data_IF_584776686809
#
_entry.id   IF_584776686809
#
_cell.length_a   1.000
_cell.length_b   1.000
_cell.length_c   1.000
_cell.angle_alpha   90.00
_cell.angle_beta   90.00
_cell.angle_gamma   90.00
#
_symmetry.space_group_name_H-M   'P 1'
#
loop_
_entity.id
_entity.type
_entity.pdbx_description
1 polymer ?
#
# COMPACT_ATOMS: atom_id res chain seq x y z
N UNK A 1 -4.69 10.16 5.85
CA UNK A 1 -3.20 10.35 5.96
C UNK A 1 -3.05 10.19 7.25
N UNK A 2 -1.77 9.56 7.60
CA UNK A 2 -1.36 9.25 9.30
C UNK A 2 0.13 10.19 9.53
N UNK A 3 0.18 11.27 8.45
CA UNK A 3 1.55 11.84 8.72
C UNK A 3 1.86 12.87 9.87
N UNK A 4 2.24 13.34 10.14
CA UNK A 4 2.46 14.04 11.67
C UNK A 4 3.63 15.56 10.85
N UNK A 5 4.26 15.00 9.47
CA UNK A 5 4.35 16.82 9.29
C UNK A 5 4.06 17.79 8.48
N UNK A 6 4.06 19.07 9.13
CA UNK A 6 3.42 20.38 8.74
C UNK A 6 3.27 20.83 7.29
N UNK A 7 4.54 19.97 6.38
CA UNK A 7 4.29 20.29 5.35
C UNK A 7 3.21 20.02 4.65
N UNK A 8 2.66 18.89 5.05
CA UNK A 8 1.40 18.21 4.32
C UNK A 8 0.21 18.39 4.94
N UNK A 9 -0.02 19.51 5.83
CA UNK A 9 -1.35 19.95 6.04
C UNK A 9 -2.32 19.95 4.74
N UNK A 10 -2.00 20.55 3.73
CA UNK A 10 -2.75 21.30 2.78
C UNK A 10 -2.69 19.80 2.46
N UNK A 11 -2.46 19.14 1.56
CA UNK A 11 -2.69 17.57 1.17
C UNK A 11 -3.61 16.84 2.06
N UNK A 12 -3.69 16.82 3.44
CA UNK A 12 -4.65 16.56 4.46
C UNK A 12 -6.10 16.81 4.06
N UNK A 13 -6.05 18.51 3.92
CA UNK A 13 -7.01 19.24 3.69
C UNK A 13 -8.11 18.66 2.57
N UNK A 14 -6.89 18.57 1.44
CA UNK A 14 -7.97 18.22 0.39
C UNK A 14 -8.57 16.70 0.16
N UNK A 15 -7.15 16.23 1.52
CA UNK A 15 -8.08 14.89 0.99
C UNK A 15 -9.06 14.70 2.30
N UNK A 16 -10.10 15.28 2.96
CA UNK A 16 -10.75 15.26 4.12
C UNK A 16 -11.94 15.05 3.69
N UNK A 17 -12.03 15.50 2.60
CA UNK A 17 -13.78 15.47 1.85
C UNK A 17 -13.36 14.50 0.37
N UNK A 18 -14.61 14.73 -0.94
CA UNK A 18 -14.88 14.48 -1.91
C UNK A 18 -14.07 15.99 -2.84
N UNK A 19 -13.11 15.60 -3.71
CA UNK A 19 -12.85 16.17 -4.63
C UNK A 19 -13.35 16.53 -5.81
N UNK A 20 -14.33 17.49 -6.36
CA UNK A 20 -15.24 17.63 -7.53
C UNK A 20 -14.06 18.41 -8.54
N UNK A 21 -13.19 18.73 -8.38
CA UNK A 21 -12.47 19.33 -9.27
C UNK A 21 -11.39 18.82 -9.91
N UNK A 22 -11.33 18.33 -11.76
CA UNK A 22 -10.63 17.70 -12.27
C UNK A 22 -9.21 18.44 -12.11
N UNK A 23 -8.74 19.06 -11.87
CA UNK A 23 -7.65 19.57 -12.14
C UNK A 23 -6.77 19.48 -10.31
N UNK A 24 -7.74 19.56 -9.28
CA UNK A 24 -7.60 19.31 -8.33
C UNK A 24 -7.46 18.00 -7.94
N UNK A 25 -7.46 17.07 -8.63
CA UNK A 25 -7.16 15.52 -8.49
C UNK A 25 -5.82 14.92 -9.02
N UNK A 26 -5.91 16.05 -10.17
CA UNK A 26 -4.37 15.65 -10.88
C UNK A 26 -3.32 15.83 -10.09
N UNK A 27 -3.38 17.60 -9.91
CA UNK A 27 -2.30 17.93 -8.48
C UNK A 27 -2.19 16.77 -7.44
N UNK A 28 -3.25 17.08 -6.99
CA UNK A 28 -3.27 15.64 -5.60
C UNK A 28 -3.06 14.06 -5.93
N UNK A 29 -2.92 13.90 -7.24
CA UNK A 29 -2.45 12.60 -7.40
C UNK A 29 -0.76 12.66 -7.59
N UNK A 30 -0.48 13.64 -8.66
CA UNK A 30 1.15 13.94 -8.36
C UNK A 30 1.58 13.50 -7.26
N UNK A 31 0.93 14.79 -6.19
CA UNK A 31 1.60 14.79 -5.18
C UNK A 31 1.70 13.55 -4.42
N UNK A 32 0.71 12.76 -4.07
CA UNK A 32 0.53 11.30 -3.25
C UNK A 32 1.48 10.24 -4.19
N UNK A 33 2.00 10.62 -5.23
CA UNK A 33 2.64 9.45 -5.99
C UNK A 33 4.26 10.18 -5.91
N UNK A 34 4.57 11.23 -5.10
CA UNK A 34 5.88 11.34 -4.67
C UNK A 34 5.87 11.47 -3.25
N UNK A 35 4.88 11.03 -2.25
CA UNK A 35 4.51 11.52 -1.08
C UNK A 35 4.98 10.13 -0.34
N UNK A 36 6.32 10.38 0.62
CA UNK A 36 7.01 9.22 1.15
C UNK A 36 5.72 8.64 2.08
N UNK A 37 4.28 8.72 2.22
CA UNK A 37 3.34 7.59 2.54
C UNK A 37 3.18 6.93 1.45
N UNK A 38 3.27 6.83 0.53
CA UNK A 38 3.05 5.98 -0.52
C UNK A 38 4.62 5.06 0.11
N UNK A 39 5.43 4.84 -0.03
CA UNK A 39 6.86 4.27 0.14
C UNK A 39 6.74 3.65 1.03
N UNK A 40 5.76 4.04 2.51
CA UNK A 40 5.76 3.77 4.00
C UNK A 40 4.87 2.61 3.87
N UNK A 41 4.00 2.87 2.82
CA UNK A 41 2.32 1.99 2.90
C UNK A 41 3.06 0.50 1.73
N UNK A 42 4.29 0.44 1.27
CA UNK A 42 4.66 -0.08 0.75
C UNK A 42 5.65 -0.96 1.52
N UNK A 43 5.84 -0.64 2.22
CA UNK A 43 6.85 -1.37 3.47
C UNK A 43 5.68 -2.04 4.52
N UNK A 44 5.12 -1.05 4.62
CA UNK A 44 3.88 -2.07 5.37
C UNK A 44 2.88 -3.46 4.52
N UNK A 45 2.88 -3.56 3.29
CA UNK A 45 2.41 -4.62 2.29
C UNK A 45 3.39 -5.60 2.48
N UNK A 46 4.98 -4.79 2.16
CA UNK A 46 5.75 -6.60 2.47
C UNK A 46 6.17 -6.94 3.60
N UNK A 47 5.59 -6.30 4.74
CA UNK A 47 5.87 -7.07 6.19
C UNK A 47 4.37 -7.61 6.25
N UNK A 48 3.20 -7.33 5.82
CA UNK A 48 2.37 -8.04 6.12
C UNK A 48 2.56 -9.60 4.57
N UNK A 49 2.95 -9.26 4.40
CA UNK A 49 3.08 -10.45 2.86
C UNK A 49 4.09 -11.25 3.91
N UNK A 50 4.88 -11.10 4.54
CA UNK A 50 6.13 -11.65 5.15
C UNK A 50 5.42 -12.68 5.94
N UNK A 51 4.84 -12.03 7.13
CA UNK A 51 3.77 -12.19 8.00
C UNK A 51 3.05 -13.76 7.62
N UNK A 52 2.34 -13.12 6.07
CA UNK A 52 1.44 -14.48 5.62
C UNK A 52 2.47 -16.01 5.63
N UNK A 53 3.30 -15.43 4.71
CA UNK A 53 4.42 -16.35 4.20
C UNK A 53 5.20 -17.18 5.29
N UNK A 54 5.26 -16.34 6.64
CA UNK A 54 5.51 -17.12 7.80
C UNK A 54 4.87 -17.87 8.47
N UNK A 55 2.91 -17.67 8.11
CA UNK A 55 1.69 -18.92 8.75
C UNK A 55 1.69 -19.78 8.14
N UNK A 56 2.22 -19.56 6.69
CA UNK A 56 2.42 -21.12 5.77
C UNK A 56 3.59 -21.83 6.02
N UNK A 57 4.49 -21.44 6.66
CA UNK A 57 5.88 -22.11 6.63
C UNK A 57 5.67 -23.41 7.94
N UNK A 58 4.33 -23.63 8.62
CA UNK A 58 4.71 -25.33 9.49
C UNK A 58 3.63 -25.60 8.92
N UNK A 59 2.91 -25.52 7.43
CA UNK A 59 1.80 -26.07 6.77
C UNK A 59 2.80 -27.84 5.91
N UNK A 60 1.96 -28.67 5.99
CA UNK A 60 2.62 -29.65 5.23
C UNK A 60 2.96 -28.92 3.70
N UNK A 61 3.66 -29.12 3.23
CA UNK A 61 4.08 -28.60 1.47
C UNK A 61 3.02 -29.80 0.67
N UNK A 62 2.19 -29.24 -0.20
CA UNK A 62 1.22 -29.44 -0.98
C UNK A 62 0.83 -28.44 -2.41
N UNK A 63 -0.23 -28.65 -3.25
CA UNK A 63 -0.68 -28.01 -4.12
C UNK A 63 -1.58 -26.72 -3.20
N UNK A 64 -2.46 -27.24 -2.60
CA UNK A 64 -3.00 -26.15 -1.29
C UNK A 64 -1.80 -25.04 -1.24
N UNK A 65 -1.03 -25.43 -0.17
CA UNK A 65 -0.12 -24.52 0.55
C UNK A 65 0.86 -23.69 -0.88
N UNK A 66 1.21 -24.56 -1.99
CA UNK A 66 2.08 -23.40 -2.77
C UNK A 66 0.79 -22.77 -3.92
N UNK A 67 -0.04 -23.31 -3.63
CA UNK A 67 -1.54 -22.05 -4.42
C UNK A 67 -1.15 -21.32 -3.36
N UNK A 68 -1.88 -20.74 -2.23
CA UNK A 68 -1.23 -19.65 -1.24
C UNK A 68 -0.01 -18.79 -1.09
N UNK A 69 1.10 -19.60 -1.58
CA UNK A 69 2.41 -19.25 -1.16
C UNK A 69 2.13 -17.82 -2.74
N UNK A 70 1.90 -18.31 -4.09
CA UNK A 70 1.70 -17.93 -5.50
C UNK A 70 1.01 -16.84 -4.83
N UNK A 71 -0.18 -17.02 -4.48
CA UNK A 71 -1.19 -15.93 -4.22
C UNK A 71 -0.92 -15.03 -3.76
N UNK A 72 -0.01 -15.01 -2.27
CA UNK A 72 0.57 -13.98 -1.74
C UNK A 72 1.78 -12.98 -2.54
N UNK A 73 2.99 -14.02 -3.17
CA UNK A 73 3.85 -12.98 -4.56
C UNK A 73 2.82 -12.31 -5.28
N UNK A 74 2.11 -12.69 -6.17
CA UNK A 74 1.38 -12.77 -7.06
C UNK A 74 0.32 -11.00 -6.82
N UNK A 75 0.18 -10.94 -5.13
CA UNK A 75 -0.29 -9.73 -4.96
C UNK A 75 0.25 -8.89 -4.96
N UNK A 76 1.55 -8.60 -3.99
CA UNK A 76 2.56 -8.08 -3.90
C UNK A 76 3.07 -7.78 -5.49
N UNK A 77 3.60 -8.09 -5.66
CA UNK A 77 3.82 -7.87 -7.86
C UNK A 77 2.81 -6.68 -8.24
N UNK A 78 1.74 -6.90 -8.11
CA UNK A 78 1.20 -5.40 -8.73
C UNK A 78 1.25 -4.36 -8.30
N UNK A 79 1.89 -4.38 -6.51
CA UNK A 79 1.76 -2.89 -5.90
C UNK A 79 3.31 -2.54 -6.05
N UNK A 80 4.47 -3.07 -7.52
CA UNK A 80 5.47 -2.17 -7.19
C UNK A 80 5.45 -1.42 -8.35
#
# INVERSE_FOLDING_TARGET
MKSTDSADSELKQLLAGPIEDEATVQQVLVELRTHKALDESRVQLHEIAKQARLALGPLPISDATGALMSLCDAVIDRSV
#
